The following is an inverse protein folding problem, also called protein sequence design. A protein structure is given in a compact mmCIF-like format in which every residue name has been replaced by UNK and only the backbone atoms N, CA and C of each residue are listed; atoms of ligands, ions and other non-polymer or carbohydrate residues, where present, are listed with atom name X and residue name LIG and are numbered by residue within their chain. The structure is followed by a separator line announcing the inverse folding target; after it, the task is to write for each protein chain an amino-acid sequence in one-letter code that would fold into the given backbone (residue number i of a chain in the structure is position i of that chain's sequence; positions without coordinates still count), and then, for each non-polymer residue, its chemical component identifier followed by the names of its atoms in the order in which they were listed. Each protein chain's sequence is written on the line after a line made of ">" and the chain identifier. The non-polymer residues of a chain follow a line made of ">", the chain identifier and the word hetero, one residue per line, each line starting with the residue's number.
data_IF_760733385410
#
_entry.id   IF_760733385410
#
_cell.length_a   1.000
_cell.length_b   1.000
_cell.length_c   1.000
_cell.angle_alpha   90.00
_cell.angle_beta   90.00
_cell.angle_gamma   90.00
#
_symmetry.space_group_name_H-M   'P 1'
#
loop_
_entity.id
_entity.type
_entity.pdbx_description
1 polymer ?
#
# COMPACT_ATOMS: atom_id res chain seq x y z
N UNK A 1 5.11 -3.49 19.68
CA UNK A 1 3.98 -3.92 19.29
C UNK A 1 3.73 -4.58 17.79
N UNK A 2 3.11 -5.90 18.13
CA UNK A 2 2.86 -6.91 17.06
C UNK A 2 1.58 -6.24 16.30
N UNK A 3 1.86 -5.69 14.96
CA UNK A 3 0.86 -5.55 14.19
C UNK A 3 0.10 -6.05 13.64
N UNK A 4 0.57 -7.63 13.38
CA UNK A 4 -0.08 -8.59 12.78
C UNK A 4 -1.52 -9.15 13.14
N UNK A 5 -2.21 -9.04 14.36
CA UNK A 5 -3.28 -9.36 15.00
C UNK A 5 -5.00 -8.24 14.58
N UNK A 6 -4.43 -6.86 14.66
CA UNK A 6 -4.69 -5.89 14.03
C UNK A 6 -4.70 -5.42 12.64
N UNK A 7 -3.85 -5.75 11.85
CA UNK A 7 -4.25 -6.34 10.34
C UNK A 7 -5.07 -7.46 9.88
N UNK A 8 -4.94 -8.30 10.67
CA UNK A 8 -6.39 -9.57 10.55
C UNK A 8 -7.35 -9.15 10.57
N UNK A 9 -7.86 -7.97 11.47
CA UNK A 9 -8.74 -7.46 11.66
C UNK A 9 -9.82 -6.69 10.97
N UNK A 10 -8.72 -5.77 10.46
CA UNK A 10 -8.97 -4.78 9.15
C UNK A 10 -9.07 -5.57 8.22
N UNK A 11 -8.41 -6.36 7.56
CA UNK A 11 -8.47 -7.49 6.28
C UNK A 11 -9.57 -7.98 6.59
N UNK A 12 -10.23 -8.29 7.68
CA UNK A 12 -11.41 -9.10 7.79
C UNK A 12 -12.81 -8.21 7.44
N UNK A 13 -12.39 -7.27 8.27
CA UNK A 13 -13.90 -6.12 8.16
C UNK A 13 -13.97 -5.57 6.46
N UNK A 14 -12.89 -5.35 6.30
CA UNK A 14 -12.39 -4.94 4.74
C UNK A 14 -13.27 -6.34 3.50
N UNK A 15 -12.70 -7.38 3.47
CA UNK A 15 -13.21 -8.21 3.22
C UNK A 15 -14.62 -8.50 3.19
N UNK A 16 -14.95 -8.34 4.51
CA UNK A 16 -16.59 -8.70 4.70
C UNK A 16 -17.29 -7.18 4.20
N UNK A 17 -16.90 -6.33 4.01
CA UNK A 17 -17.61 -4.93 3.38
C UNK A 17 -17.62 -4.55 2.28
N UNK A 18 -16.90 -5.34 1.79
CA UNK A 18 -16.06 -4.82 0.24
C UNK A 18 -16.86 -5.76 -1.08
N UNK A 19 -17.23 -7.01 -0.17
CA UNK A 19 -18.14 -7.74 -1.05
C UNK A 19 -17.31 -8.30 -2.50
N UNK A 20 -15.95 -8.50 -2.25
CA UNK A 20 -15.56 -9.15 -3.83
C UNK A 20 -14.87 -7.60 -4.35
N UNK A 21 -15.23 -6.46 -4.07
CA UNK A 21 -15.07 -5.50 -4.90
C UNK A 21 -13.50 -5.38 -4.45
N UNK A 22 -12.57 -4.36 -5.05
CA UNK A 22 -11.59 -4.40 -4.79
C UNK A 22 -11.58 -2.54 -4.76
N UNK A 23 -10.67 -1.89 -3.72
CA UNK A 23 -10.52 -0.60 -3.96
C UNK A 23 -9.72 0.38 -4.26
N UNK A 24 -8.83 1.46 -4.96
CA UNK A 24 -7.93 2.19 -4.90
C UNK A 24 -7.57 2.15 -3.59
N UNK A 25 -6.11 2.01 -2.90
CA UNK A 25 -5.28 2.44 -1.94
C UNK A 25 -4.39 3.46 -1.81
N UNK A 26 -4.49 4.51 -0.87
CA UNK A 26 -3.17 5.36 -0.74
C UNK A 26 -2.82 5.06 1.04
N UNK A 27 -1.06 4.94 0.69
CA UNK A 27 -0.38 5.08 1.87
C UNK A 27 0.07 6.42 2.19
N UNK A 28 0.33 6.59 3.34
CA UNK A 28 1.39 7.96 3.47
C UNK A 28 2.40 7.77 4.90
N UNK A 29 3.18 7.03 4.06
CA UNK A 29 5.05 6.90 4.73
C UNK A 29 5.78 8.09 4.46
N UNK A 30 5.51 8.70 5.11
CA UNK A 30 6.20 9.71 6.20
C UNK A 30 7.43 9.57 6.98
N UNK A 31 7.38 8.30 7.63
CA UNK A 31 8.28 7.81 8.32
C UNK A 31 8.20 6.10 7.79
N UNK A 32 9.73 6.01 7.91
CA UNK A 32 10.05 3.88 7.46
C UNK A 32 10.10 3.46 8.84
N UNK A 33 8.54 2.67 9.00
CA UNK A 33 8.66 1.92 10.02
C UNK A 33 8.75 0.52 9.84
N UNK A 34 9.66 -0.18 10.71
CA UNK A 34 10.14 -1.08 10.40
C UNK A 34 9.22 -2.69 10.32
N UNK A 35 8.48 -3.15 9.13
CA UNK A 35 7.65 -3.99 8.84
C UNK A 35 8.42 -5.15 9.08
N UNK A 36 7.73 -6.43 9.95
CA UNK A 36 7.95 -7.80 10.55
C UNK A 36 8.23 -8.69 8.89
N UNK A 37 8.86 -9.35 8.99
CA UNK A 37 8.31 -10.26 7.66
C UNK A 37 7.24 -11.39 7.49
N UNK A 38 6.98 -11.63 8.97
CA UNK A 38 5.60 -12.50 9.34
C UNK A 38 4.23 -10.86 8.24
N UNK A 39 4.38 -9.93 8.60
CA UNK A 39 3.43 -8.98 8.49
C UNK A 39 3.72 -8.41 6.70
N UNK A 40 4.97 -8.58 6.63
CA UNK A 40 5.01 -8.94 5.00
C UNK A 40 4.64 -9.55 4.22
N UNK A 41 4.85 -10.77 4.71
CA UNK A 41 3.92 -12.24 3.92
C UNK A 41 2.51 -11.79 3.80
N UNK A 42 2.25 -11.42 5.30
CA UNK A 42 0.46 -11.57 5.06
C UNK A 42 -0.34 -10.33 4.02
N UNK A 43 0.86 -8.84 4.18
CA UNK A 43 0.20 -7.96 3.19
C UNK A 43 0.41 -8.98 1.71
N UNK A 44 1.35 -9.26 1.07
CA UNK A 44 1.76 -9.83 0.30
C UNK A 44 0.31 -10.66 -0.35
N UNK A 45 0.23 -11.72 0.68
CA UNK A 45 -1.12 -12.43 -0.12
C UNK A 45 -2.41 -11.85 -0.07
N UNK A 46 -2.39 -10.71 0.90
CA UNK A 46 -3.91 -9.96 1.08
C UNK A 46 -4.36 -8.79 0.33
N UNK A 47 -3.26 -8.20 0.15
CA UNK A 47 -3.48 -6.83 -0.53
C UNK A 47 -3.91 -6.79 -2.11
N UNK A 48 -3.51 -8.41 -2.96
CA UNK A 48 -3.77 -8.15 -4.10
C UNK A 48 -5.17 -8.38 -4.36
N UNK A 49 -6.21 -9.04 -3.52
CA UNK A 49 -7.31 -9.24 -3.03
C UNK A 49 -8.53 -8.17 -2.92
N UNK A 50 -7.76 -7.52 -2.32
CA UNK A 50 -8.82 -5.87 -1.71
C UNK A 50 -8.29 -4.60 -2.64
N UNK A 51 -7.39 -4.94 -3.51
CA UNK A 51 -7.07 -3.14 -3.83
C UNK A 51 -6.58 -3.55 -5.47
N UNK A 52 -7.08 -2.37 -6.41
CA UNK A 52 -6.82 -2.20 -7.65
C UNK A 52 -5.21 -1.81 -8.39
N UNK A 53 -4.86 -0.21 -7.33
CA UNK A 53 -4.25 0.24 -7.28
C UNK A 53 -3.81 1.12 -5.93
N UNK A 54 -1.90 1.18 -5.99
CA UNK A 54 -1.67 1.31 -4.89
C UNK A 54 -0.89 3.08 -5.00
N UNK A 55 -1.37 4.51 -4.49
CA UNK A 55 -0.03 5.02 -4.44
C UNK A 55 0.41 5.56 -3.39
N UNK A 56 1.95 5.70 -3.09
CA UNK A 56 2.72 5.68 -1.98
C UNK A 56 2.74 7.11 -1.86
N UNK A 57 3.01 8.05 -0.60
CA UNK A 57 3.00 9.52 -0.74
C UNK A 57 3.93 9.41 0.42
N UNK A 58 5.42 9.85 0.08
CA UNK A 58 6.51 9.74 0.50
C UNK A 58 6.94 11.22 0.86
N UNK A 59 8.04 11.53 1.96
CA UNK A 59 8.76 12.84 1.91
C UNK A 59 9.52 12.54 0.70
N UNK A 60 10.36 13.86 0.06
CA UNK A 60 11.23 14.07 -0.59
C UNK A 60 12.77 13.54 -0.36
N UNK A 61 13.89 13.27 -0.91
CA UNK A 61 15.05 12.85 -0.71
C UNK A 61 15.24 11.58 -0.66
N UNK A 62 15.70 11.16 0.68
CA UNK A 62 16.71 9.47 0.61
C UNK A 62 15.30 8.42 0.68
N UNK A 63 13.69 9.08 1.49
CA UNK A 63 13.17 8.20 1.74
C UNK A 63 12.16 7.26 0.20
N UNK A 64 12.58 8.59 -0.88
CA UNK A 64 11.32 8.31 -2.28
C UNK A 64 12.49 7.26 -2.61
N UNK A 65 14.16 7.36 -2.96
CA UNK A 65 14.78 6.78 -3.47
C UNK A 65 14.58 5.14 -2.71
N UNK A 66 14.75 5.34 -1.36
CA UNK A 66 14.50 3.66 -0.93
C UNK A 66 13.51 3.11 -1.26
N UNK A 67 12.41 3.81 -0.92
CA UNK A 67 11.15 2.84 -1.23
C UNK A 67 10.43 2.85 -3.05
N UNK A 68 11.48 3.63 -4.12
CA UNK A 68 10.80 3.59 -5.12
C UNK A 68 11.57 2.54 -5.65
N UNK A 69 13.01 2.01 -4.97
CA UNK A 69 13.95 1.20 -4.99
C UNK A 69 13.53 -0.55 -4.84
N UNK A 70 12.55 -0.36 -3.13
CA UNK A 70 12.04 -1.40 -3.07
C UNK A 70 10.58 -1.43 -3.56
N UNK A 71 9.54 -1.12 -3.90
CA UNK A 71 9.33 -1.68 -5.06
C UNK A 71 9.55 -2.04 -6.49
N UNK A 72 10.52 -1.86 -6.86
CA UNK A 72 11.10 -2.00 -8.00
C UNK A 72 11.50 -3.32 -7.69
N UNK A 73 11.68 -3.87 -6.73
CA UNK A 73 12.18 -5.27 -6.20
C UNK A 73 11.35 -6.02 -6.05
N UNK A 74 10.33 -5.54 -4.88
CA UNK A 74 9.38 -6.28 -4.67
C UNK A 74 8.49 -6.93 -5.80
N UNK A 75 8.24 -6.30 -7.26
CA UNK A 75 7.03 -6.43 -8.32
C UNK A 75 5.75 -6.70 -7.87
N UNK A 76 4.83 -5.31 -7.10
CA UNK A 76 3.84 -5.65 -7.10
C UNK A 76 3.07 -6.13 -8.11
N UNK A 77 1.74 -7.14 -7.83
CA UNK A 77 1.04 -7.56 -9.02
C UNK A 77 0.01 -6.70 -9.07
N UNK A 78 -0.27 -5.95 -8.63
CA UNK A 78 -0.93 -4.17 -9.33
C UNK A 78 -0.45 -3.70 -9.50
N UNK A 79 -0.85 -2.07 -10.25
CA UNK A 79 -0.37 -0.68 -10.33
C UNK A 79 0.36 -0.03 -9.00
N UNK A 80 1.32 0.17 -9.06
CA UNK A 80 2.09 0.95 -7.40
C UNK A 80 2.82 2.06 -7.92
N UNK A 81 2.51 3.13 -7.71
CA UNK A 81 3.11 4.70 -7.72
C UNK A 81 3.58 5.28 -6.58
N UNK A 82 4.72 6.18 -6.87
CA UNK A 82 5.33 6.49 -5.96
C UNK A 82 5.29 8.51 -5.58
N UNK A 83 4.79 8.93 -4.82
CA UNK A 83 4.52 10.36 -4.87
C UNK A 83 5.10 10.73 -3.99
N UNK A 84 5.05 12.68 -4.10
CA UNK A 84 5.59 13.47 -3.23
C UNK A 84 4.64 14.55 -2.87
N UNK A 85 3.80 14.57 -3.85
CA UNK A 85 2.83 15.11 -3.81
C UNK A 85 1.35 14.76 -3.42
N UNK A 86 0.13 14.68 -2.60
CA UNK A 86 -0.51 14.35 -2.16
C UNK A 86 -1.64 13.88 -2.90
N UNK A 87 -1.86 15.58 -3.51
CA UNK A 87 -3.12 15.99 -4.70
C UNK A 87 -2.86 14.88 -5.75
N UNK A 88 -1.84 15.15 -6.25
CA UNK A 88 -1.18 14.05 -7.41
C UNK A 88 -1.11 12.51 -7.10
N UNK A 89 -1.23 11.96 -6.09
CA UNK A 89 -1.39 10.82 -5.61
C UNK A 89 -3.01 10.87 -5.74
N UNK A 90 -3.62 11.66 -5.15
CA UNK A 90 -5.20 11.61 -5.47
C UNK A 90 -5.84 11.82 -6.76
N UNK A 91 -5.03 12.09 -7.35
CA UNK A 91 -5.76 12.57 -8.82
C UNK A 91 -5.54 10.97 -9.63
N UNK A 92 -4.29 10.44 -9.70
CA UNK A 92 -4.06 9.38 -10.23
C UNK A 92 -4.60 7.82 -9.39
N UNK A 93 -5.09 7.93 -8.16
CA UNK A 93 -5.76 7.47 -7.63
C UNK A 93 -7.34 7.55 -8.50
N UNK A 94 -8.05 8.55 -8.40
CA UNK A 94 -9.27 8.66 -9.15
C UNK A 94 -9.47 8.86 -10.44
N UNK A 95 -8.17 9.14 -11.21
CA UNK A 95 -8.36 8.54 -12.55
C UNK A 95 -8.36 7.14 -12.89
N UNK A 96 -9.26 6.56 -13.18
CA UNK A 96 -9.29 5.27 -14.09
C UNK A 96 -8.83 5.48 -15.53
N UNK A 97 -7.65 5.62 -15.91
CA UNK A 97 -7.37 4.77 -16.91
C UNK A 97 -6.81 3.43 -17.56
#
# INVERSE_FOLDING_TARGET
>A
MHQLPEMKKEVHFLTKHLKGKKLPFISYSQTVQKIKNEELNYMKNTLPKLITKMAIVVNEGLSKYIIHTAIYFSRPTFPTKVFTNKNKAMDWLLNDN
#
